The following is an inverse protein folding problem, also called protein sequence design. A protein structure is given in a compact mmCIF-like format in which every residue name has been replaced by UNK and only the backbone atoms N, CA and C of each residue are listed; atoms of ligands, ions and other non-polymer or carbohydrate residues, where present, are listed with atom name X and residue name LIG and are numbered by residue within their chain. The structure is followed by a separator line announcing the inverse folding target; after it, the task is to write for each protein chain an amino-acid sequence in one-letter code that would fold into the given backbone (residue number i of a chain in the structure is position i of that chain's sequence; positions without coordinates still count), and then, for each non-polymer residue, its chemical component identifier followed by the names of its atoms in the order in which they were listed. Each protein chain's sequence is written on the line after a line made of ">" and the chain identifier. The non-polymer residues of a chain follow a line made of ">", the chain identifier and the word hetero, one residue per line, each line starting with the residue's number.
data_IF_861024375157
#
_entry.id   IF_861024375157
#
_cell.length_a   1.000
_cell.length_b   1.000
_cell.length_c   1.000
_cell.angle_alpha   90.00
_cell.angle_beta   90.00
_cell.angle_gamma   90.00
#
_symmetry.space_group_name_H-M   'P 1'
#
loop_
_entity.id
_entity.type
_entity.pdbx_description
1 polymer ?
#
# COMPACT_ATOMS: atom_id res chain seq x y z
N UNK A 1 -1.79 -10.98 -1.64
CA UNK A 1 -0.26 -11.68 -1.98
C UNK A 1 -0.24 -13.04 -2.04
N UNK A 2 -1.20 -13.42 -0.73
CA UNK A 2 -1.17 -14.87 0.28
C UNK A 2 -1.70 -15.78 -1.24
N UNK A 3 -2.67 -15.33 -1.81
CA UNK A 3 -3.39 -16.39 -2.76
C UNK A 3 -2.43 -16.23 -4.26
N UNK A 4 -2.21 -15.33 -4.30
CA UNK A 4 -1.73 -14.97 -5.79
C UNK A 4 -0.10 -15.96 -5.58
N UNK A 5 0.65 -16.19 -4.21
CA UNK A 5 1.96 -17.21 -4.08
C UNK A 5 1.64 -18.45 -4.48
N UNK A 6 0.57 -18.54 -3.93
CA UNK A 6 0.13 -19.87 -4.49
C UNK A 6 -0.17 -20.66 -6.10
N UNK A 7 -0.19 -19.00 -6.51
CA UNK A 7 -0.59 -19.67 -8.01
C UNK A 7 1.12 -20.15 -8.80
N UNK A 8 1.33 -21.40 -8.72
CA UNK A 8 2.71 -21.67 -9.10
C UNK A 8 3.01 -21.01 -10.81
N UNK A 9 1.93 -20.99 -11.73
CA UNK A 9 2.33 -20.21 -13.02
C UNK A 9 2.72 -18.54 -13.28
N UNK A 10 2.37 -18.22 -12.18
CA UNK A 10 2.52 -16.64 -11.84
C UNK A 10 3.92 -16.43 -10.56
N UNK A 11 4.85 -15.07 -11.91
CA UNK A 11 6.14 -15.12 -11.41
C UNK A 11 5.97 -13.29 -10.87
N UNK A 12 6.78 -12.98 -9.75
CA UNK A 12 6.37 -11.72 -9.01
C UNK A 12 8.15 -11.70 -9.38
N UNK A 13 8.15 -10.64 -10.68
CA UNK A 13 9.18 -10.08 -10.71
C UNK A 13 9.66 -8.74 -10.09
N UNK A 14 8.91 -7.96 -10.15
CA UNK A 14 8.84 -6.26 -9.24
C UNK A 14 7.85 -6.37 -8.55
N UNK A 15 8.05 -5.47 -7.53
CA UNK A 15 6.97 -4.66 -6.14
C UNK A 15 7.23 -3.33 -6.38
N UNK A 16 5.99 -2.49 -6.26
CA UNK A 16 6.71 -1.34 -5.59
C UNK A 16 5.39 -1.46 -4.70
N UNK A 17 5.69 -0.85 -4.08
CA UNK A 17 5.10 -0.45 -2.09
C UNK A 17 5.10 0.69 -1.45
N UNK A 18 4.06 1.09 -0.92
CA UNK A 18 3.72 2.48 0.02
C UNK A 18 3.05 2.14 1.15
N UNK A 19 4.04 2.69 1.90
CA UNK A 19 2.73 2.37 3.49
C UNK A 19 3.03 1.24 3.60
N UNK A 20 1.67 0.96 4.23
CA UNK A 20 1.04 -0.81 4.38
C UNK A 20 1.97 -1.67 2.77
N UNK A 21 2.02 -1.16 1.53
CA UNK A 21 2.63 -1.90 0.36
C UNK A 21 3.69 -2.16 0.83
N UNK A 22 4.53 -0.78 1.35
CA UNK A 22 6.19 -1.05 1.47
C UNK A 22 6.43 -2.47 2.60
N UNK A 23 5.60 -2.66 3.85
CA UNK A 23 6.05 -3.37 4.88
C UNK A 23 5.69 -4.51 3.80
N UNK A 24 4.59 -5.13 3.42
CA UNK A 24 4.27 -5.99 2.51
C UNK A 24 4.85 -6.60 1.61
N UNK A 25 5.47 -5.78 1.15
CA UNK A 25 6.86 -5.86 -0.16
C UNK A 25 7.92 -6.59 0.57
N UNK A 26 8.26 -5.40 1.33
CA UNK A 26 9.84 -5.82 2.46
C UNK A 26 9.71 -7.44 3.17
N UNK A 27 8.30 -7.82 3.65
CA UNK A 27 8.32 -9.28 3.76
C UNK A 27 8.04 -10.48 2.77
N UNK A 28 7.37 -10.13 1.78
CA UNK A 28 7.20 -10.87 0.47
C UNK A 28 8.81 -10.81 0.01
N UNK A 29 9.48 -9.85 0.08
CA UNK A 29 10.71 -9.96 -0.59
C UNK A 29 11.88 -10.69 0.10
N UNK A 30 11.81 -10.51 1.19
CA UNK A 30 12.85 -11.21 2.15
C UNK A 30 12.57 -12.55 2.22
N UNK A 31 11.38 -12.99 2.37
CA UNK A 31 10.79 -14.39 2.21
C UNK A 31 10.66 -15.26 0.94
N UNK A 32 10.63 -14.19 -0.18
CA UNK A 32 11.03 -14.94 -1.33
C UNK A 32 12.43 -15.43 -1.39
N UNK A 33 13.13 -14.63 -1.01
CA UNK A 33 14.56 -15.03 -1.13
C UNK A 33 15.11 -15.67 0.36
N UNK A 34 14.40 -16.05 0.78
CA UNK A 34 14.76 -17.49 2.07
C UNK A 34 13.86 -18.84 1.83
N UNK A 35 13.33 -18.26 1.46
CA UNK A 35 12.67 -19.80 1.69
C UNK A 35 11.56 -19.75 -0.39
N UNK A 36 11.73 -18.87 -1.06
CA UNK A 36 10.51 -19.08 -2.11
C UNK A 36 9.16 -18.54 -1.09
N UNK A 37 8.00 -19.28 -2.27
CA UNK A 37 6.73 -18.27 -2.01
C UNK A 37 5.91 -19.25 -0.68
N UNK A 38 6.95 -20.22 -0.34
CA UNK A 38 6.18 -20.62 0.96
C UNK A 38 7.00 -19.62 2.22
N UNK A 39 8.33 -19.42 2.09
CA UNK A 39 8.91 -18.19 2.78
C UNK A 39 8.73 -16.85 2.92
N UNK A 40 7.92 -16.54 1.60
CA UNK A 40 7.18 -15.54 1.22
C UNK A 40 5.68 -14.80 2.26
N UNK A 41 5.37 -16.62 2.01
CA UNK A 41 4.28 -16.91 2.80
C UNK A 41 3.71 -16.66 3.91
N UNK A 42 4.80 -17.21 5.10
CA UNK A 42 4.98 -16.96 6.26
C UNK A 42 5.96 -15.66 6.62
N UNK A 43 6.80 -14.98 5.84
CA UNK A 43 6.68 -14.08 6.58
C UNK A 43 5.70 -13.08 6.57
N UNK A 44 4.40 -12.68 5.69
CA UNK A 44 3.43 -11.97 5.28
C UNK A 44 2.17 -12.50 6.78
N UNK A 45 2.64 -13.64 7.14
CA UNK A 45 1.92 -14.04 8.46
C UNK A 45 2.51 -13.50 9.31
N UNK A 46 3.90 -13.82 9.17
CA UNK A 46 4.55 -12.66 10.20
C UNK A 46 4.84 -11.74 10.73
N UNK A 47 4.05 -10.86 9.32
CA UNK A 47 4.12 -9.19 9.56
C UNK A 47 2.93 -8.98 10.21
N UNK A 48 1.65 -9.81 9.75
CA UNK A 48 0.20 -9.06 10.29
C UNK A 48 0.30 -10.01 11.21
N UNK A 49 0.81 -10.53 12.11
CA UNK A 49 0.95 -11.16 13.56
C UNK A 49 1.66 -10.47 14.59
N UNK A 50 2.51 -9.25 13.82
CA UNK A 50 3.51 -8.12 14.45
C UNK A 50 2.87 -7.29 14.59
N UNK A 51 1.65 -6.87 13.61
CA UNK A 51 1.29 -5.50 13.42
C UNK A 51 -0.08 -6.11 14.26
N UNK A 52 -1.34 -7.40 14.53
CA UNK A 52 -2.20 -7.18 15.09
C UNK A 52 -1.52 -7.81 16.85
N UNK A 53 -0.55 -7.30 17.07
CA UNK A 53 0.07 -7.73 18.47
C UNK A 53 0.22 -6.01 18.94
N UNK A 54 0.39 -4.72 17.94
CA UNK A 54 0.35 -3.56 18.51
C UNK A 54 -0.97 -3.27 19.49
N UNK A 55 -1.81 -3.77 19.16
CA UNK A 55 -3.00 -3.56 19.10
C UNK A 55 -3.86 -4.10 20.60
N UNK A 56 -2.82 -5.11 21.73
CA UNK A 56 -3.18 -5.68 22.59
C UNK A 56 -3.86 -4.68 23.82
N UNK A 57 -5.20 -4.29 23.31
CA UNK A 57 -6.10 -3.41 24.10
C UNK A 57 -7.40 -4.51 23.95
N UNK A 58 -7.51 -5.33 24.99
CA UNK A 58 -8.02 -6.57 25.80
C UNK A 58 -9.83 -6.00 25.47
N UNK A 59 -9.97 -5.28 24.58
CA UNK A 59 -11.44 -4.52 24.38
C UNK A 59 -12.03 -5.91 22.67
N UNK A 60 -10.98 -6.07 22.59
CA UNK A 60 -10.97 -6.52 20.63
C UNK A 60 -12.02 -8.26 21.28
N UNK A 61 -11.73 -8.97 22.02
CA UNK A 61 -12.12 -10.30 21.98
C UNK A 61 -13.75 -10.06 21.89
N UNK A 62 -14.26 -8.58 22.83
CA UNK A 62 -15.66 -8.49 23.22
C UNK A 62 -16.67 -8.30 22.01
N UNK A 63 -16.07 -7.59 21.11
CA UNK A 63 -17.09 -7.22 19.94
C UNK A 63 -16.72 -8.29 18.80
N UNK A 64 -15.78 -9.00 18.97
CA UNK A 64 -15.33 -10.50 17.69
C UNK A 64 -16.73 -10.67 17.12
N UNK A 65 -17.83 -10.98 17.78
CA UNK A 65 -19.50 -11.88 17.11
C UNK A 65 -20.42 -10.77 16.23
N UNK A 66 -19.64 -9.58 16.61
CA UNK A 66 -20.45 -8.50 15.41
C UNK A 66 -19.83 -8.44 14.06
N UNK A 67 -20.16 -8.37 12.98
CA UNK A 67 -20.22 -8.60 11.57
C UNK A 67 -19.28 -6.89 11.52
N UNK A 68 -18.76 -6.65 10.24
CA UNK A 68 -17.30 -6.12 10.35
C UNK A 68 -18.18 -4.40 10.54
N UNK A 69 -19.34 -4.36 9.78
CA UNK A 69 -20.15 -3.23 9.49
C UNK A 69 -20.66 -2.83 10.97
N UNK A 70 -21.11 -3.66 11.55
CA UNK A 70 -21.47 -2.89 13.37
C UNK A 70 -20.25 -2.80 14.22
N UNK A 71 -19.05 -3.42 14.02
CA UNK A 71 -18.20 -3.72 14.21
C UNK A 71 -17.22 -2.06 13.90
N UNK A 72 -17.51 -1.83 12.78
CA UNK A 72 -16.48 -0.42 12.17
C UNK A 72 -17.34 0.64 12.88
N UNK A 73 -18.52 0.51 12.97
CA UNK A 73 -19.61 1.78 13.50
C UNK A 73 -19.01 1.62 15.06
N UNK A 74 -19.08 1.02 15.94
CA UNK A 74 -18.95 0.63 17.27
C UNK A 74 -17.60 1.13 17.58
N UNK A 75 -17.08 1.21 16.91
CA UNK A 75 -15.70 1.69 17.04
C UNK A 75 -15.55 3.45 16.59
N UNK A 76 -16.05 3.94 15.82
CA UNK A 76 -16.18 4.91 15.21
C UNK A 76 -16.59 6.00 16.18
N UNK A 77 -17.59 5.26 17.27
CA UNK A 77 -18.85 6.22 18.00
C UNK A 77 -18.44 5.84 19.09
N UNK A 78 -17.15 4.64 19.85
CA UNK A 78 -16.61 4.66 20.62
C UNK A 78 -15.86 5.65 21.30
N UNK A 79 -16.21 6.56 22.48
CA UNK A 79 -16.00 7.32 23.45
C UNK A 79 -14.11 7.44 23.27
N UNK A 80 -13.55 6.64 23.70
CA UNK A 80 -12.06 6.65 23.33
C UNK A 80 -11.90 7.11 22.15
N UNK A 81 -12.34 6.34 20.85
CA UNK A 81 -11.64 6.65 19.40
C UNK A 81 -12.17 8.32 19.65
N UNK A 82 -13.50 8.68 20.22
CA UNK A 82 -13.75 10.26 19.83
C UNK A 82 -12.44 11.41 20.53
N UNK A 83 -11.90 10.76 21.52
CA UNK A 83 -11.05 11.67 22.16
C UNK A 83 -10.07 11.19 21.62
N UNK A 84 -9.51 10.06 20.95
CA UNK A 84 -8.09 10.04 20.58
C UNK A 84 -8.27 10.53 19.10
N UNK A 85 -9.12 10.58 18.81
CA UNK A 85 -9.24 11.65 16.99
C UNK A 85 -9.41 13.34 17.40
N UNK A 86 -9.90 13.43 17.92
CA UNK A 86 -10.13 15.25 18.48
C UNK A 86 -8.45 15.11 19.17
N UNK A 87 -7.61 14.58 20.18
CA UNK A 87 -6.83 14.63 20.27
C UNK A 87 -5.48 14.51 19.40
N UNK A 88 -5.47 13.76 18.78
CA UNK A 88 -4.76 14.07 17.26
C UNK A 88 -4.61 15.15 15.77
N UNK A 89 -5.91 15.57 16.26
CA UNK A 89 -6.35 16.44 15.31
C UNK A 89 -6.17 18.14 16.20
N UNK A 90 -5.35 17.87 17.09
CA UNK A 90 -5.18 19.00 17.93
C UNK A 90 -3.81 19.06 18.59
N UNK A 91 -3.19 17.84 18.48
CA UNK A 91 -2.09 17.77 19.41
C UNK A 91 -0.98 17.38 18.49
N UNK A 92 -0.28 18.08 17.47
CA UNK A 92 1.12 17.38 17.10
C UNK A 92 1.46 16.32 17.38
N UNK A 93 2.48 15.49 16.32
CA UNK A 93 3.18 14.29 16.67
C UNK A 93 4.58 14.64 17.23
N UNK A 94 4.85 16.10 17.56
CA UNK A 94 6.30 16.40 18.14
C UNK A 94 5.65 17.47 19.15
N UNK A 95 4.82 17.25 19.78
CA UNK A 95 4.27 17.65 20.93
C UNK A 95 4.62 17.04 21.87
N UNK A 96 4.89 15.36 21.92
CA UNK A 96 4.95 14.64 22.90
C UNK A 96 6.24 14.46 22.72
N UNK A 97 7.41 15.05 22.68
CA UNK A 97 8.52 15.37 22.78
C UNK A 97 9.81 14.34 22.83
N UNK A 98 10.56 13.87 24.35
CA UNK A 98 11.27 12.36 24.31
C UNK A 98 10.15 11.37 24.50
N UNK A 99 9.45 11.65 24.81
CA UNK A 99 8.26 10.84 24.80
C UNK A 99 7.33 9.71 23.76
N UNK A 100 7.59 10.25 22.40
CA UNK A 100 7.20 9.68 21.24
C UNK A 100 8.04 8.82 20.67
N UNK A 101 7.54 7.54 20.52
CA UNK A 101 7.59 6.37 19.90
C UNK A 101 7.10 6.00 18.69
N UNK A 102 7.28 5.54 17.45
CA UNK A 102 6.67 5.40 16.08
C UNK A 102 6.58 3.76 17.06
N UNK A 103 5.28 3.06 16.60
CA UNK A 103 5.14 1.83 17.00
C UNK A 103 5.78 0.69 15.94
N UNK A 104 5.82 1.54 15.11
CA UNK A 104 6.31 0.29 13.41
C UNK A 104 8.10 -0.11 13.71
N UNK A 105 8.65 0.87 14.54
CA UNK A 105 10.20 0.64 14.48
C UNK A 105 10.12 -0.84 15.15
N UNK A 106 9.70 -1.01 16.10
CA UNK A 106 9.91 -2.47 16.42
C UNK A 106 9.82 -3.60 15.45
N UNK A 107 8.92 -3.36 14.45
CA UNK A 107 8.27 -4.28 13.32
C UNK A 107 9.33 -4.29 12.12
N UNK A 108 9.85 -3.06 12.06
CA UNK A 108 10.58 -2.80 11.02
C UNK A 108 12.07 -3.02 11.30
N UNK A 109 12.72 -3.01 12.42
CA UNK A 109 13.74 -3.62 12.77
C UNK A 109 13.87 -4.84 12.87
N UNK A 110 12.89 -5.36 12.93
CA UNK A 110 13.05 -7.07 12.22
C UNK A 110 13.39 -7.86 11.30
N UNK A 111 13.09 -6.91 10.05
CA UNK A 111 13.28 -7.10 8.50
C UNK A 111 14.85 -7.65 8.83
N UNK A 112 15.32 -9.00 7.62
CA UNK A 112 16.76 -8.84 7.54
C UNK A 112 16.43 -7.81 5.89
N UNK A 113 17.46 -6.91 6.09
CA UNK A 113 17.66 -6.00 5.23
C UNK A 113 18.39 -6.05 4.00
N UNK A 114 19.18 -7.36 4.63
CA UNK A 114 20.42 -8.10 3.34
C UNK A 114 19.57 -8.34 2.69
N UNK A 115 18.60 -9.21 2.99
CA UNK A 115 17.66 -9.48 1.89
C UNK A 115 16.77 -8.98 1.30
N UNK A 116 15.60 -7.73 1.86
CA UNK A 116 14.79 -6.76 1.35
C UNK A 116 15.51 -5.98 0.18
N UNK A 117 16.98 -5.72 0.67
CA UNK A 117 17.37 -4.71 -0.19
C UNK A 117 18.17 -5.68 -1.32
N UNK A 118 18.66 -6.74 -1.32
CA UNK A 118 19.20 -7.79 -2.72
C UNK A 118 18.89 -7.60 -3.61
N UNK A 119 19.64 -7.11 -4.47
CA UNK A 119 20.05 -6.79 -6.07
C UNK A 119 19.70 -8.38 -6.88
N UNK A 120 18.46 -8.46 -6.55
CA UNK A 120 17.67 -10.10 -7.31
C UNK A 120 15.98 -10.13 -7.19
N UNK A 121 15.35 -10.46 -8.23
CA UNK A 121 13.92 -10.62 -8.01
C UNK A 121 13.84 -11.45 -7.23
N UNK A 122 12.10 -10.33 -6.42
CA UNK A 122 11.45 -9.40 -7.00
C UNK A 122 12.39 -8.77 -6.63
N UNK A 123 12.96 -7.85 -7.74
CA UNK A 123 13.11 -5.94 -7.21
C UNK A 123 11.97 -5.85 -6.36
N UNK A 124 12.31 -4.55 -5.83
CA UNK A 124 11.84 -3.83 -4.33
C UNK A 124 11.96 -2.82 -4.64
N UNK A 125 11.17 -1.56 -4.70
CA UNK A 125 10.65 -0.34 -4.85
C UNK A 125 10.10 0.43 -3.80
N UNK A 126 10.53 1.19 -2.79
CA UNK A 126 9.17 2.14 -1.73
C UNK A 126 9.13 3.06 -1.83
N UNK A 127 8.19 3.41 -1.97
CA UNK A 127 8.09 5.13 -2.34
C UNK A 127 8.10 5.71 -0.82
N UNK A 128 8.39 7.24 -0.62
CA UNK A 128 8.40 8.54 0.14
C UNK A 128 8.25 9.85 -0.15
N UNK A 129 7.41 10.34 0.10
CA UNK A 129 7.32 11.98 -0.14
C UNK A 129 8.20 12.57 0.49
N UNK A 130 8.98 13.73 -0.14
CA UNK A 130 9.53 14.49 0.40
C UNK A 130 9.27 15.81 0.74
N UNK A 131 9.49 16.22 2.03
CA UNK A 131 8.53 17.28 2.67
C UNK A 131 8.48 18.54 2.27
N UNK A 132 10.12 18.55 2.15
CA UNK A 132 10.31 19.71 1.29
C UNK A 132 9.95 20.86 0.13
N UNK A 133 9.34 19.58 -0.27
CA UNK A 133 9.21 19.95 -2.08
C UNK A 133 7.84 18.98 -2.61
N UNK A 134 7.10 18.32 -1.61
CA UNK A 134 6.10 17.18 -2.19
C UNK A 134 6.64 16.76 -3.66
N UNK A 135 8.25 16.35 -3.47
CA UNK A 135 8.44 15.36 -4.63
C UNK A 135 8.36 14.03 -3.88
N UNK A 136 8.41 13.19 -4.96
CA UNK A 136 8.11 11.41 -4.34
C UNK A 136 10.10 11.35 -4.92
N UNK A 137 10.09 9.89 -3.52
CA UNK A 137 11.48 8.98 -3.30
C UNK A 137 11.09 7.99 -3.62
N UNK A 138 11.90 7.78 -3.96
CA UNK A 138 11.78 5.98 -4.78
C UNK A 138 13.12 5.36 -3.70
N UNK A 139 12.97 4.59 -2.77
CA UNK A 139 13.83 3.58 -2.65
C UNK A 139 14.00 2.62 -3.33
N UNK A 140 15.17 1.98 -3.32
CA UNK A 140 15.91 0.72 -4.20
C UNK A 140 17.11 0.22 -3.65
N UNK A 141 17.06 -0.96 -3.19
CA UNK A 141 18.21 -1.89 -3.44
C UNK A 141 18.98 -1.73 -1.93
N UNK A 142 19.97 -1.36 -1.65
CA UNK A 142 20.49 -1.22 -0.24
C UNK A 142 19.97 0.04 -0.04
N UNK A 143 19.44 1.39 -0.62
CA UNK A 143 18.62 2.43 0.17
C UNK A 143 17.50 2.19 0.85
N UNK A 144 17.01 0.89 0.83
CA UNK A 144 15.85 0.35 1.72
C UNK A 144 16.59 -0.42 3.19
N UNK A 145 16.04 0.51 3.72
CA UNK A 145 16.32 0.62 5.62
C UNK A 145 15.78 0.81 6.57
N UNK A 146 15.38 0.53 7.41
CA UNK A 146 14.37 0.92 8.75
C UNK A 146 13.89 2.34 7.97
N UNK A 147 14.84 3.37 7.79
CA UNK A 147 14.12 4.72 8.09
C UNK A 147 13.65 4.51 6.95
N UNK A 148 13.73 3.89 5.34
CA UNK A 148 13.29 3.83 4.14
C UNK A 148 11.94 3.28 4.38
N UNK A 149 11.60 2.01 5.45
CA UNK A 149 10.24 1.80 5.49
C UNK A 149 9.51 2.76 6.64
N UNK A 150 10.12 3.55 7.43
CA UNK A 150 9.43 4.10 7.95
C UNK A 150 8.90 5.45 7.81
N UNK A 151 9.09 6.15 7.13
CA UNK A 151 9.48 7.46 6.02
C UNK A 151 8.20 6.89 4.97
N UNK A 152 8.08 5.42 4.18
CA UNK A 152 7.30 5.49 3.20
C UNK A 152 5.32 4.83 3.88
N UNK A 153 5.76 4.89 5.18
CA UNK A 153 4.57 4.80 6.53
C UNK A 153 4.07 5.92 7.50
N UNK A 154 5.00 6.82 6.53
CA UNK A 154 5.14 8.16 7.93
C UNK A 154 3.43 9.01 7.40
N UNK A 155 2.51 9.24 8.34
CA UNK A 155 1.39 9.94 8.33
C UNK A 155 1.47 11.26 9.03
N UNK A 156 2.23 12.17 8.07
CA UNK A 156 2.13 13.35 9.39
C UNK A 156 1.12 14.01 10.40
N UNK A 157 0.21 13.36 10.44
CA UNK A 157 -1.03 13.47 11.42
C UNK A 157 -0.81 12.77 12.84
N UNK A 158 -0.05 11.64 12.63
CA UNK A 158 0.04 10.23 13.44
C UNK A 158 1.96 10.62 13.80
N UNK A 159 2.65 10.95 13.05
CA UNK A 159 4.04 10.32 12.88
C UNK A 159 4.57 11.57 12.94
N UNK A 160 5.79 11.59 13.48
CA UNK A 160 6.71 12.70 13.34
C UNK A 160 7.20 12.19 11.86
N UNK A 161 7.84 12.85 10.84
CA UNK A 161 8.90 12.75 9.49
C UNK A 161 9.79 12.27 10.12
N UNK A 162 10.72 11.55 9.13
CA UNK A 162 11.51 10.09 8.83
C UNK A 162 12.71 11.67 8.34
N UNK A 163 13.54 11.22 8.97
CA UNK A 163 14.88 11.96 8.49
C UNK A 163 16.03 11.08 8.07
N UNK A 164 16.54 11.14 6.73
CA UNK A 164 17.36 10.25 5.71
C UNK A 164 18.13 11.37 5.32
N UNK A 165 19.47 10.92 5.30
CA UNK A 165 20.85 11.52 4.55
C UNK A 165 20.60 10.75 3.04
N UNK A 166 20.21 11.44 2.45
CA UNK A 166 19.48 11.00 1.06
C UNK A 166 20.50 11.08 0.08
N UNK A 167 20.87 10.36 -0.45
CA UNK A 167 21.67 10.21 -1.68
C UNK A 167 21.76 10.79 -2.90
N UNK A 168 20.45 11.13 -3.13
CA UNK A 168 19.89 11.77 -4.41
C UNK A 168 20.11 13.37 -4.21
N UNK A 169 20.12 13.62 -3.19
CA UNK A 169 20.27 15.22 -2.80
C UNK A 169 21.87 15.84 -2.33
N UNK A 170 22.29 14.77 -1.31
CA UNK A 170 23.51 14.79 -0.51
C UNK A 170 23.26 15.73 0.74
N UNK A 171 21.89 15.88 1.03
CA UNK A 171 21.55 16.10 2.72
C UNK A 171 20.88 15.57 3.25
N UNK A 172 20.28 15.81 4.67
CA UNK A 172 19.51 15.26 5.12
C UNK A 172 17.87 15.79 5.06
N UNK A 173 17.49 14.94 4.18
CA UNK A 173 16.01 14.78 4.26
C UNK A 173 14.82 14.59 5.26
N UNK A 174 13.71 15.06 5.52
CA UNK A 174 13.11 15.09 5.61
C UNK A 174 11.43 14.16 4.55
N UNK A 175 11.11 12.90 5.37
CA UNK A 175 9.74 12.53 4.45
C UNK A 175 8.90 12.13 5.64
N UNK A 176 7.50 12.10 4.39
CA UNK A 176 6.21 11.46 4.77
C UNK A 176 5.68 10.51 3.93
N UNK A 177 4.57 9.84 4.48
CA UNK A 177 4.03 8.82 3.63
C UNK A 177 3.89 8.95 2.15
N UNK A 178 4.63 7.77 1.79
CA UNK A 178 4.65 7.54 0.23
C UNK A 178 3.24 8.13 -0.50
N UNK A 179 2.05 7.88 0.04
CA UNK A 179 0.80 7.92 -0.48
C UNK A 179 0.18 9.37 -1.12
N UNK A 180 1.17 10.20 -0.57
CA UNK A 180 0.70 11.47 -1.27
C UNK A 180 1.14 11.89 -2.66
N UNK A 181 2.17 10.89 -2.99
CA UNK A 181 2.87 11.16 -4.14
C UNK A 181 2.95 9.84 -5.29
N UNK A 182 2.64 8.63 -4.71
CA UNK A 182 3.00 7.53 -5.76
C UNK A 182 2.63 6.17 -4.50
N UNK A 183 0.84 5.98 -4.82
CA UNK A 183 0.24 5.04 -4.45
C UNK A 183 -0.34 3.62 -5.12
N UNK A 184 0.30 2.94 -5.36
CA UNK A 184 2.09 2.83 -5.47
C UNK A 184 2.66 3.73 -6.52
N UNK A 185 4.09 3.62 -6.43
CA UNK A 185 4.55 4.25 -7.51
C UNK A 185 4.50 3.30 -9.12
N UNK A 186 4.24 3.61 -10.15
CA UNK A 186 4.31 2.35 -11.05
C UNK A 186 5.50 2.58 -11.66
N UNK A 187 5.97 3.93 -12.12
CA UNK A 187 6.91 3.75 -13.30
C UNK A 187 8.15 3.24 -12.83
N UNK A 188 8.62 2.58 -11.49
CA UNK A 188 10.05 2.15 -11.66
C UNK A 188 10.01 0.54 -11.68
N UNK A 189 8.36 0.25 -12.05
CA UNK A 189 8.16 -0.97 -12.62
C UNK A 189 8.30 -0.93 -14.47
N UNK A 190 7.97 -0.12 -15.22
CA UNK A 190 8.58 0.28 -16.65
C UNK A 190 9.79 -0.01 -17.34
N UNK A 191 10.30 -0.45 -15.79
CA UNK A 191 12.02 -1.03 -16.72
C UNK A 191 11.91 -2.41 -17.62
N UNK A 192 13.20 -2.28 -18.57
CA UNK A 192 12.90 -3.03 -20.06
C UNK A 192 13.03 -4.72 -19.16
N UNK A 193 13.85 -4.60 -18.12
CA UNK A 193 13.95 -6.06 -17.59
C UNK A 193 12.87 -6.85 -16.68
N UNK A 194 12.01 -5.44 -16.61
CA UNK A 194 10.57 -6.32 -15.74
C UNK A 194 9.37 -6.64 -17.15
N UNK A 195 8.07 -7.56 -16.72
CA UNK A 195 7.31 -8.35 -17.13
C UNK A 195 6.74 -6.58 -17.92
N UNK A 196 5.75 -6.97 -18.89
CA UNK A 196 4.79 -5.81 -19.44
C UNK A 196 3.43 -5.46 -17.98
N UNK A 197 3.16 -6.83 -17.80
CA UNK A 197 1.86 -6.71 -17.13
C UNK A 197 2.14 -6.31 -15.66
N UNK A 198 1.87 -5.62 -15.15
CA UNK A 198 1.56 -4.79 -13.80
C UNK A 198 -0.12 -4.77 -13.12
N UNK A 199 0.18 -5.95 -11.96
CA UNK A 199 -1.14 -5.75 -11.10
C UNK A 199 -0.98 -5.09 -10.16
N UNK A 200 -1.81 -4.65 -9.50
CA UNK A 200 -2.53 -3.35 -8.87
C UNK A 200 -3.18 -4.03 -7.45
N UNK A 201 -2.63 -3.69 -6.77
CA UNK A 201 -3.69 -4.17 -5.16
C UNK A 201 -3.59 -3.19 -4.57
N UNK A 202 -5.49 -2.78 -4.75
CA UNK A 202 -6.19 -1.71 -4.51
C UNK A 202 -6.76 -1.39 -3.20
N UNK A 203 -6.38 -0.88 -2.10
CA UNK A 203 -7.27 -0.72 -1.11
C UNK A 203 -7.90 0.34 -0.38
N UNK A 204 -7.88 1.23 -1.46
CA UNK A 204 -8.79 2.50 -1.04
C UNK A 204 -9.81 2.75 -2.38
N UNK A 205 -11.13 2.48 -2.09
CA UNK A 205 -11.92 2.83 -2.83
C UNK A 205 -11.93 3.77 -3.83
N UNK A 206 -11.75 3.85 -5.10
CA UNK A 206 -11.65 4.64 -6.06
C UNK A 206 -13.09 5.44 -6.34
N UNK A 207 -14.37 4.79 -6.30
CA UNK A 207 -15.57 5.54 -6.05
C UNK A 207 -16.16 4.96 -4.62
N UNK A 208 -16.77 6.14 -4.70
CA UNK A 208 -18.33 5.69 -3.34
C UNK A 208 -19.27 6.51 -4.09
N UNK A 209 -20.40 5.66 -3.94
CA UNK A 209 -22.21 6.49 -4.09
C UNK A 209 -22.39 7.55 -3.11
N UNK A 210 -22.39 7.31 -1.96
CA UNK A 210 -22.69 7.82 -1.05
C UNK A 210 -22.03 9.45 -0.78
N UNK A 211 -22.46 10.54 -0.70
CA UNK A 211 -22.18 11.83 -0.27
C UNK A 211 -21.21 11.71 0.69
N UNK A 212 -20.42 12.03 1.44
CA UNK A 212 -20.14 12.16 2.58
C UNK A 212 -20.29 13.81 3.32
N UNK A 213 -21.46 13.37 4.59
CA UNK A 213 -22.00 14.66 5.23
C UNK A 213 -21.38 14.78 6.84
N UNK A 214 -21.04 13.89 7.15
CA UNK A 214 -20.02 13.82 8.67
C UNK A 214 -18.88 14.50 8.53
N UNK A 215 -17.75 15.05 9.15
CA UNK A 215 -16.67 15.72 9.19
C UNK A 215 -15.69 14.74 9.41
N UNK A 216 -15.97 13.58 9.65
CA UNK A 216 -15.34 12.21 9.33
C UNK A 216 -15.11 11.52 8.07
N UNK A 217 -16.61 11.43 7.97
CA UNK A 217 -17.00 10.92 6.49
C UNK A 217 -16.21 11.98 5.04
N UNK A 218 -16.56 13.21 5.53
CA UNK A 218 -15.88 14.17 4.56
C UNK A 218 -14.17 13.72 4.50
N UNK A 219 -13.64 13.84 5.75
CA UNK A 219 -12.21 13.67 6.32
C UNK A 219 -11.42 12.61 5.18
N UNK A 220 -12.36 11.54 5.48
CA UNK A 220 -12.01 9.77 5.25
C UNK A 220 -12.15 10.02 3.33
N UNK A 221 -13.16 10.30 3.05
CA UNK A 221 -12.94 10.55 1.68
C UNK A 221 -11.91 11.37 1.32
N UNK A 222 -11.81 12.83 1.62
CA UNK A 222 -10.36 13.89 0.91
C UNK A 222 -9.17 12.73 1.50
N UNK A 223 -9.00 11.68 2.41
CA UNK A 223 -7.57 11.18 2.66
C UNK A 223 -7.54 10.28 0.96
N UNK A 224 -9.18 9.60 1.02
CA UNK A 224 -8.65 8.67 -0.29
C UNK A 224 -8.82 9.17 -1.43
N UNK A 225 -9.14 10.38 -1.94
CA UNK A 225 -9.05 11.15 -3.35
C UNK A 225 -7.69 11.61 -3.11
N UNK A 226 -7.01 11.81 -2.32
CA UNK A 226 -4.88 12.27 -2.09
C UNK A 226 -4.44 11.31 -2.38
N UNK A 227 -4.92 10.22 -1.49
CA UNK A 227 -4.02 9.02 -2.03
C UNK A 227 -4.14 8.10 -3.35
N UNK A 228 -5.42 8.00 -3.78
CA UNK A 228 -5.99 7.54 -5.19
C UNK A 228 -4.73 8.46 -6.72
N UNK A 229 -5.05 9.96 -6.16
CA UNK A 229 -4.37 11.09 -6.89
C UNK A 229 -3.71 10.71 -7.98
N UNK A 230 -2.50 9.65 -7.55
CA UNK A 230 -1.02 9.34 -7.66
C UNK A 230 -1.17 8.83 -9.00
N UNK A 231 -2.09 7.56 -8.07
CA UNK A 231 -2.08 6.05 -9.33
C UNK A 231 -3.36 6.66 -10.71
N UNK A 232 -3.96 7.39 -10.20
CA UNK A 232 -5.34 8.06 -11.63
C UNK A 232 -4.54 8.41 -12.65
N UNK A 233 -3.07 9.02 -11.74
CA UNK A 233 -2.71 10.03 -13.10
C UNK A 233 -1.33 9.56 -13.65
N UNK A 234 -0.61 8.32 -12.67
CA UNK A 234 -0.29 7.28 -13.62
C UNK A 234 -1.04 6.57 -14.59
N UNK A 235 -2.21 5.91 -14.25
CA UNK A 235 -3.05 5.33 -15.17
C UNK A 235 -3.21 5.96 -16.55
N UNK A 236 -3.69 7.23 -16.33
CA UNK A 236 -4.08 8.31 -16.93
C UNK A 236 -2.48 8.23 -17.84
N UNK A 237 -1.23 8.19 -17.85
CA UNK A 237 -0.03 8.71 -18.67
C UNK A 237 -0.12 7.23 -19.14
N UNK A 238 -0.55 6.03 -18.63
CA UNK A 238 -0.24 4.86 -19.25
C UNK A 238 -1.65 4.54 -20.59
N UNK A 239 -2.73 5.25 -20.21
CA UNK A 239 -3.74 5.03 -21.43
C UNK A 239 -2.93 5.65 -22.16
N UNK A 240 -2.97 6.86 -22.48
CA UNK A 240 -2.00 8.27 -23.50
C UNK A 240 -1.23 7.34 -23.91
N UNK A 241 -0.19 6.82 -23.22
CA UNK A 241 1.25 6.51 -24.18
C UNK A 241 0.57 5.03 -24.52
N UNK A 242 -0.47 3.96 -24.05
CA UNK A 242 -0.85 2.85 -25.48
C UNK A 242 -1.55 3.65 -26.38
N UNK A 243 -2.24 4.81 -26.04
CA UNK A 243 -3.20 5.15 -27.61
C UNK A 243 -2.28 5.70 -28.64
N UNK A 244 -1.13 6.29 -28.09
CA UNK A 244 -0.01 6.80 -28.85
C UNK A 244 1.12 5.36 -29.85
N UNK A 245 0.71 4.61 -28.83
CA UNK A 245 1.72 2.95 -29.57
C UNK A 245 0.70 1.94 -30.14
N UNK A 246 -0.68 2.13 -29.77
CA UNK A 246 -1.72 2.12 -31.11
C UNK A 246 -2.09 2.82 -32.19
N UNK A 247 -1.77 3.67 -32.32
CA UNK A 247 -1.72 4.51 -33.54
C UNK A 247 -0.30 4.81 -34.32
N UNK A 248 0.21 3.65 -33.64
CA UNK A 248 1.80 3.58 -34.74
C UNK A 248 2.57 5.38 -34.39
N UNK A 249 2.16 6.26 -33.57
CA UNK A 249 2.88 7.40 -33.56
C UNK A 249 4.68 6.81 -32.79
N UNK A 250 4.43 6.03 -31.99
CA UNK A 250 6.02 5.62 -31.87
C UNK A 250 6.44 3.96 -32.66
N UNK A 251 8.03 4.09 -33.01
CA UNK A 251 8.28 2.53 -33.59
C UNK A 251 8.39 2.17 -32.50
N UNK A 252 8.13 0.75 -33.04
CA UNK A 252 7.74 -0.50 -31.91
C UNK A 252 9.11 -0.72 -30.93
N UNK A 253 8.83 -0.92 -29.89
CA UNK A 253 9.71 -1.18 -28.96
C UNK A 253 10.54 0.43 -28.61
N UNK A 254 10.31 1.42 -28.97
CA UNK A 254 10.27 2.69 -27.91
C UNK A 254 9.66 3.10 -27.00
N UNK A 255 8.86 2.42 -26.41
CA UNK A 255 8.08 2.75 -25.44
C UNK A 255 7.75 1.43 -24.58
N UNK A 256 8.12 0.76 -23.79
CA UNK A 256 6.90 -0.41 -22.94
C UNK A 256 5.66 -0.20 -23.46
N UNK A 257 5.26 -2.03 -23.63
CA UNK A 257 3.57 -1.57 -23.39
C UNK A 257 3.14 -2.56 -22.15
N UNK A 258 2.51 -1.63 -21.75
CA UNK A 258 2.32 -2.07 -20.05
C UNK A 258 0.54 -2.65 -20.21
N UNK A 259 0.19 -3.70 -19.69
CA UNK A 259 -0.97 -4.34 -19.28
C UNK A 259 -1.35 -3.96 -17.89
N UNK A 260 -2.30 -3.56 -17.75
CA UNK A 260 -2.85 -2.77 -16.49
C UNK A 260 -3.84 -4.14 -15.66
N UNK A 261 -3.74 -4.40 -14.49
CA UNK A 261 -4.71 -5.45 -14.27
C UNK A 261 -4.78 -4.69 -12.27
N UNK A 262 -6.33 -5.22 -12.14
CA UNK A 262 -6.19 -4.83 -10.67
C UNK A 262 -6.98 -5.38 -10.15
N UNK A 263 -6.71 -5.59 -8.81
CA UNK A 263 -7.59 -6.61 -7.50
C UNK A 263 -7.62 -5.60 -6.53
N UNK A 264 -9.27 -5.31 -6.52
CA UNK A 264 -10.06 -4.88 -5.40
C UNK A 264 -11.19 -5.26 -4.78
N UNK A 265 -11.18 -4.81 -3.52
CA UNK A 265 -12.73 -5.19 -3.47
C UNK A 265 -13.52 -3.61 -2.95
N UNK A 266 -13.78 -2.93 -3.40
CA UNK A 266 -14.21 -1.77 -3.21
C UNK A 266 -16.08 -1.63 -2.56
N UNK A 267 -16.33 -2.42 -2.79
CA UNK A 267 -17.70 -2.43 -2.09
C UNK A 267 -17.47 -3.04 -0.59
N UNK A 268 -16.02 -4.21 0.30
CA UNK A 268 -15.76 -4.08 1.29
C UNK A 268 -15.37 -2.61 2.03
N UNK A 269 -13.88 -2.23 1.62
CA UNK A 269 -13.22 -1.10 1.34
C UNK A 269 -14.19 0.09 1.85
N UNK A 270 -15.58 0.36 1.20
CA UNK A 270 -16.62 1.36 0.84
C UNK A 270 -16.79 1.24 2.41
N UNK A 271 -17.28 0.27 3.27
CA UNK A 271 -17.43 0.00 4.53
C UNK A 271 -16.77 -0.18 5.43
N UNK A 272 -15.36 -0.01 5.36
CA UNK A 272 -14.65 0.30 6.63
C UNK A 272 -14.29 1.88 7.01
N UNK A 273 -14.33 1.99 8.29
CA UNK A 273 -14.30 3.51 8.74
C UNK A 273 -12.17 3.90 8.89
N UNK A 274 -12.11 4.59 8.50
CA UNK A 274 -10.40 4.73 8.87
C UNK A 274 -10.04 4.06 10.44
N UNK A 275 -11.16 4.49 11.37
CA UNK A 275 -10.87 4.07 12.53
C UNK A 275 -10.49 2.02 12.50
N UNK A 276 -11.88 1.52 11.90
CA UNK A 276 -11.18 0.20 11.86
C UNK A 276 -9.75 0.40 10.99
N UNK A 277 -9.42 0.75 9.67
CA UNK A 277 -8.23 0.88 9.45
C UNK A 277 -7.04 1.23 10.27
N UNK A 278 -7.13 1.91 10.94
CA UNK A 278 -6.14 2.51 12.02
C UNK A 278 -5.90 1.49 13.50
N UNK A 279 -6.72 1.01 13.51
CA UNK A 279 -6.80 -0.04 14.98
C UNK A 279 -6.72 -1.27 14.29
N UNK A 280 -5.60 -2.21 14.69
CA UNK A 280 -5.02 -3.40 13.95
C UNK A 280 -5.52 -4.40 15.12
N UNK A 281 -7.27 -5.17 14.75
CA UNK A 281 -7.75 -5.97 15.50
C UNK A 281 -7.68 -7.29 14.75
N UNK A 282 -7.79 -8.35 15.80
CA UNK A 282 -7.15 -9.46 14.77
C UNK A 282 -8.20 -10.09 13.77
N UNK A 283 -9.54 -9.81 14.26
CA UNK A 283 -10.71 -10.10 13.64
C UNK A 283 -11.09 -9.56 12.42
N UNK A 284 -10.74 -8.45 12.05
CA UNK A 284 -10.57 -7.42 11.47
C UNK A 284 -9.48 -7.80 10.24
N UNK A 285 -8.55 -8.73 10.77
CA UNK A 285 -6.85 -8.81 9.96
C UNK A 285 -7.37 -9.74 9.29
N UNK A 286 -8.20 -10.96 9.95
CA UNK A 286 -8.55 -11.75 9.27
C UNK A 286 -9.94 -11.62 8.45
N UNK A 287 -10.81 -10.98 8.51
CA UNK A 287 -11.71 -10.69 7.53
C UNK A 287 -11.10 -10.07 6.23
N UNK A 288 -10.15 -8.90 6.41
CA UNK A 288 -9.49 -8.74 5.52
C UNK A 288 -8.25 -9.69 4.92
N UNK A 289 -7.83 -10.46 5.48
CA UNK A 289 -7.31 -10.91 4.47
C UNK A 289 -8.18 -12.52 3.73
N UNK A 290 -9.07 -12.92 4.17
CA UNK A 290 -10.51 -13.62 3.46
C UNK A 290 -10.75 -13.17 2.35
N UNK A 291 -11.32 -11.74 2.28
CA UNK A 291 -11.69 -10.93 1.25
C UNK A 291 -10.47 -10.70 0.68
N UNK A 292 -9.48 -10.58 0.39
CA UNK A 292 -8.30 -10.61 -0.42
C UNK A 292 -8.01 -11.92 -0.76
N UNK A 293 -8.52 -13.02 -0.61
CA UNK A 293 -8.52 -14.40 -0.63
C UNK A 293 -9.24 -14.37 -2.00
N UNK A 294 -10.40 -13.92 -1.35
CA UNK A 294 -11.63 -13.79 -2.72
C UNK A 294 -11.59 -13.32 -3.68
N UNK A 295 -11.03 -11.66 -3.27
CA UNK A 295 -10.57 -10.89 -4.59
C UNK A 295 -9.56 -11.42 -5.69
N UNK A 296 -8.44 -11.80 -4.76
CA UNK A 296 -7.82 -12.61 -5.76
C UNK A 296 -7.95 -13.34 -6.26
N UNK A 297 -8.90 -14.69 -5.90
CA UNK A 297 -9.39 -16.04 -6.71
C UNK A 297 -10.20 -15.31 -7.58
N UNK A 298 -11.09 -14.30 -7.68
CA UNK A 298 -11.67 -14.07 -8.80
C UNK A 298 -11.01 -13.30 -9.70
N UNK A 299 -10.03 -12.28 -9.48
CA UNK A 299 -9.06 -11.84 -10.54
C UNK A 299 -8.30 -13.30 -11.28
N UNK A 300 -8.06 -14.04 -10.34
CA UNK A 300 -7.16 -15.50 -11.43
C UNK A 300 -8.50 -16.65 -11.98
N UNK A 301 -9.45 -16.09 -11.68
CA UNK A 301 -10.45 -17.16 -12.81
C UNK A 301 -10.76 -16.28 -13.81
N UNK A 302 -11.07 -14.96 -13.60
CA UNK A 302 -11.83 -14.12 -14.78
C UNK A 302 -10.21 -13.42 -15.88
N UNK A 303 -9.45 -12.93 -15.15
CA UNK A 303 -8.33 -12.63 -15.86
C UNK A 303 -7.10 -13.39 -15.36
N UNK A 304 -6.73 -14.37 -15.89
CA UNK A 304 -5.56 -14.93 -15.55
C UNK A 304 -5.02 -15.64 -17.01
N UNK A 305 -5.82 -15.27 -17.99
CA UNK A 305 -5.52 -15.56 -18.83
C UNK A 305 -5.58 -14.18 -19.82
N UNK A 306 -5.51 -13.07 -19.41
CA UNK A 306 -5.41 -12.25 -20.08
C UNK A 306 -3.74 -11.23 -19.79
N UNK A 307 -2.99 -12.51 -18.80
CA UNK A 307 -1.68 -11.95 -18.45
C UNK A 307 -0.73 -12.30 -19.91
N UNK A 308 0.02 -11.67 -20.26
CA UNK A 308 0.67 -11.54 -20.97
C UNK A 308 0.00 -11.12 -22.49
N UNK A 309 -1.12 -10.68 -22.57
CA UNK A 309 -1.86 -10.69 -23.27
C UNK A 309 -2.56 -9.29 -23.56
N UNK A 310 -2.77 -9.02 -22.68
CA UNK A 310 -3.37 -7.70 -22.43
C UNK A 310 -4.17 -7.06 -21.02
N UNK A 311 -4.25 -5.96 -21.01
CA UNK A 311 -5.04 -5.23 -19.64
C UNK A 311 -6.48 -6.06 -19.53
N UNK A 312 -6.57 -6.11 -18.21
CA UNK A 312 -7.84 -6.27 -17.33
C UNK A 312 -8.76 -5.27 -16.87
N UNK A 313 -8.28 -4.25 -16.87
CA UNK A 313 -8.71 -2.48 -16.76
C UNK A 313 -9.01 -1.98 -17.56
N UNK A 314 -10.08 -1.63 -18.01
CA UNK A 314 -10.21 -0.82 -19.21
C UNK A 314 -10.24 1.07 -18.75
N UNK A 315 -8.78 1.80 -19.06
CA UNK A 315 -7.85 2.30 -18.55
C UNK A 315 -9.10 3.59 -19.64
N UNK A 316 -9.77 3.44 -21.20
CA UNK A 316 -10.12 4.52 -21.74
C UNK A 316 -11.90 4.37 -21.10
N UNK A 317 -12.61 3.59 -20.56
CA UNK A 317 -13.56 3.56 -19.73
C UNK A 317 -13.60 4.56 -18.42
N UNK A 318 -12.08 3.96 -17.65
CA UNK A 318 -12.41 4.69 -16.03
C UNK A 318 -11.78 6.34 -16.48
N UNK A 319 -11.42 7.05 -17.35
CA UNK A 319 -11.11 8.17 -17.65
C UNK A 319 -11.85 8.82 -19.20
N UNK A 320 -12.53 8.23 -19.91
CA UNK A 320 -13.80 8.61 -20.48
C UNK A 320 -14.89 9.99 -20.24
#
# INVERSE_FOLDING_TARGET
>A
LDRLLQQDDLEICGISGTSAGALNGAALKSGMISGGREGARENLDWLWGQVSGISDLRLSHWLAPFGLDKLSQAMEYSLPMAISDSLTRVVSPYAYGPFYRNPLEDVVARFDYGKVGANQPPFFFVCATRVRNGKIRVFEGNEIGPDALLASACLPTIFKAVEIDDAQTGQREAFWDGGYTGNPALFPLFRDDLPEDIIVVNINPLEREDLPTTPQQIQNRTNEISFNSSLLREMRAIDFVQRLIADGTFPEGRMKRVHMHMIADDALMAQLSVATKMLPNPAVIRALHEAGVAAADQFLTDHFDDLNQRSSVDLPAMFG
#
